data_IF_495653478502
#
_entry.id   IF_495653478502
#
_cell.length_a   1.000
_cell.length_b   1.000
_cell.length_c   1.000
_cell.angle_alpha   90.00
_cell.angle_beta   90.00
_cell.angle_gamma   90.00
#
_symmetry.space_group_name_H-M   'P 1'
#
loop_
_entity.id
_entity.type
_entity.pdbx_description
1 polymer ?
#
# COMPACT_ATOMS: atom_id res chain seq x y z
N UNK A 1 6.67 -4.31 32.98
CA UNK A 1 5.76 -4.95 31.59
C UNK A 1 4.80 -5.38 31.91
N UNK A 2 3.57 -4.87 32.08
CA UNK A 2 2.16 -5.44 32.38
C UNK A 2 2.20 -6.76 31.64
N UNK A 3 1.96 -7.97 32.03
CA UNK A 3 1.93 -8.98 31.04
C UNK A 3 0.76 -9.58 30.31
N UNK A 4 0.21 -9.01 29.40
CA UNK A 4 -0.69 -9.52 28.98
C UNK A 4 -1.54 -11.27 28.99
N UNK A 5 -2.05 -11.26 29.36
CA UNK A 5 -2.79 -13.30 29.35
C UNK A 5 -2.80 -13.04 27.68
N UNK A 6 -2.61 -14.63 27.20
CA UNK A 6 -2.93 -15.45 25.58
C UNK A 6 -4.45 -14.39 25.34
N UNK A 7 -5.32 -14.79 26.29
CA UNK A 7 -7.05 -14.36 25.86
C UNK A 7 -7.39 -12.93 26.06
N UNK A 8 -6.31 -12.20 25.95
CA UNK A 8 -6.05 -10.59 25.93
C UNK A 8 -5.71 -10.34 24.63
N UNK A 9 -5.21 -10.78 23.93
CA UNK A 9 -4.68 -10.48 22.77
C UNK A 9 -5.52 -10.99 22.09
N UNK A 10 -6.30 -12.08 21.90
CA UNK A 10 -6.98 -13.02 20.73
C UNK A 10 -8.17 -12.88 21.75
N UNK A 11 -9.36 -12.61 20.67
CA UNK A 11 -10.60 -12.90 21.04
C UNK A 11 -11.07 -13.69 19.98
N UNK A 12 -12.19 -14.56 20.72
CA UNK A 12 -13.32 -15.23 19.62
C UNK A 12 -14.28 -14.05 19.61
N UNK A 13 -14.34 -13.92 17.70
CA UNK A 13 -15.49 -13.26 17.65
C UNK A 13 -16.87 -13.82 16.99
N UNK A 14 -16.76 -15.06 16.31
CA UNK A 14 -18.10 -15.80 15.82
C UNK A 14 -17.37 -17.44 16.04
N UNK A 15 -18.45 -18.27 16.43
CA UNK A 15 -18.42 -19.85 16.16
C UNK A 15 -19.50 -20.07 15.25
N UNK A 16 -19.43 -20.87 13.84
CA UNK A 16 -20.19 -20.64 13.05
C UNK A 16 -19.90 -21.91 12.30
N UNK A 17 -20.95 -22.19 11.27
CA UNK A 17 -21.01 -23.72 10.52
C UNK A 17 -20.64 -23.38 9.22
N UNK A 18 -19.43 -24.41 8.86
CA UNK A 18 -18.94 -24.89 7.26
C UNK A 18 -20.26 -25.08 6.65
N UNK A 19 -20.08 -24.91 5.01
CA UNK A 19 -20.85 -25.51 4.67
C UNK A 19 -21.28 -27.25 4.49
N UNK A 20 -20.13 -27.78 4.92
CA UNK A 20 -20.10 -28.88 5.32
C UNK A 20 -20.53 -29.28 6.63
N UNK A 21 -20.63 -28.27 7.19
CA UNK A 21 -21.04 -28.81 9.06
C UNK A 21 -20.22 -28.66 9.67
N UNK A 22 -19.09 -28.23 9.21
CA UNK A 22 -17.91 -28.60 10.52
C UNK A 22 -18.08 -26.84 11.27
N UNK A 23 -17.38 -26.93 12.71
CA UNK A 23 -17.46 -26.14 13.54
C UNK A 23 -16.32 -24.79 12.97
N UNK A 24 -16.83 -23.88 12.74
CA UNK A 24 -15.69 -22.71 12.40
C UNK A 24 -15.75 -22.00 13.80
N UNK A 25 -14.28 -21.84 13.85
CA UNK A 25 -13.92 -20.54 15.03
C UNK A 25 -13.29 -19.45 14.40
N UNK A 26 -13.94 -18.44 14.52
CA UNK A 26 -13.30 -16.91 13.98
C UNK A 26 -12.75 -16.67 15.21
N UNK A 27 -11.34 -16.28 15.10
CA UNK A 27 -10.81 -15.48 16.09
C UNK A 27 -9.80 -14.72 16.09
N UNK A 28 -10.13 -13.11 16.04
CA UNK A 28 -9.11 -12.29 15.88
C UNK A 28 -7.96 -11.36 17.04
N UNK A 29 -7.12 -10.96 16.34
CA UNK A 29 -6.11 -10.46 17.03
C UNK A 29 -6.24 -8.61 16.36
N UNK A 30 -5.80 -7.63 17.80
CA UNK A 30 -5.77 -6.30 17.25
C UNK A 30 -4.30 -5.93 17.61
N UNK A 31 -3.73 -4.78 17.26
CA UNK A 31 -2.63 -4.56 16.89
C UNK A 31 -2.16 -3.98 18.35
N UNK A 32 -3.44 -3.42 19.73
CA UNK A 32 -3.03 -2.95 20.86
C UNK A 32 -1.87 -3.93 22.02
N UNK A 33 -1.80 -4.93 21.09
CA UNK A 33 -0.49 -5.62 21.76
C UNK A 33 0.09 -6.85 21.02
N UNK A 34 1.09 -6.90 21.49
CA UNK A 34 1.95 -7.81 20.35
C UNK A 34 1.34 -9.39 20.19
N UNK A 35 1.44 -9.67 18.47
CA UNK A 35 0.45 -11.22 18.58
C UNK A 35 1.14 -12.42 18.52
N UNK A 36 0.14 -13.57 19.32
CA UNK A 36 0.96 -15.01 19.17
C UNK A 36 1.96 -14.99 18.20
N UNK A 37 2.81 -15.89 18.66
CA UNK A 37 3.93 -16.42 17.91
C UNK A 37 4.01 -17.18 17.04
N UNK A 38 2.47 -17.90 17.13
CA UNK A 38 2.11 -19.18 16.02
C UNK A 38 1.35 -18.32 15.00
N UNK A 39 0.46 -17.05 15.04
CA UNK A 39 -0.10 -16.16 14.25
C UNK A 39 1.18 -16.14 13.37
N UNK A 40 1.88 -15.29 14.20
CA UNK A 40 3.20 -14.45 13.38
C UNK A 40 4.30 -16.27 12.07
N UNK A 41 4.12 -16.95 12.52
CA UNK A 41 4.96 -17.79 11.96
C UNK A 41 3.86 -18.41 11.02
N UNK A 42 2.80 -18.52 11.07
CA UNK A 42 1.71 -18.75 9.86
C UNK A 42 1.65 -17.82 8.77
N UNK A 43 1.51 -16.42 9.26
CA UNK A 43 1.70 -15.29 8.50
C UNK A 43 2.52 -15.59 7.65
N UNK A 44 3.63 -15.36 8.40
CA UNK A 44 5.34 -15.27 7.37
C UNK A 44 5.24 -16.31 6.19
N UNK A 45 5.06 -17.57 7.23
CA UNK A 45 4.84 -18.88 5.79
C UNK A 45 4.08 -18.54 4.28
N UNK A 46 3.04 -18.20 5.47
CA UNK A 46 1.80 -18.45 4.43
C UNK A 46 1.64 -17.15 3.41
N UNK A 47 2.38 -16.22 3.12
CA UNK A 47 2.59 -15.39 2.28
C UNK A 47 3.34 -15.48 1.02
N UNK A 48 4.38 -16.40 0.57
CA UNK A 48 4.80 -17.19 -0.39
C UNK A 48 3.99 -18.09 -0.70
N UNK A 49 3.41 -19.00 0.10
CA UNK A 49 1.84 -19.78 -0.79
C UNK A 49 0.88 -18.94 -1.18
N UNK A 50 0.50 -17.85 -0.67
CA UNK A 50 -0.56 -17.24 -0.82
C UNK A 50 -0.43 -16.32 -2.68
N UNK A 51 0.72 -16.06 -2.85
CA UNK A 51 1.08 -15.70 -4.10
C UNK A 51 2.64 -15.86 -4.69
N UNK A 52 2.71 -17.11 -4.64
CA UNK A 52 3.97 -18.19 -5.30
C UNK A 52 4.23 -17.61 -6.53
N UNK A 53 3.36 -16.33 -7.55
CA UNK A 53 3.91 -15.56 -9.02
C UNK A 53 4.08 -14.19 -8.31
N UNK A 54 4.49 -13.45 -7.29
CA UNK A 54 4.11 -12.69 -6.14
C UNK A 54 5.92 -12.65 -6.37
N UNK A 55 6.62 -11.05 -7.21
CA UNK A 55 7.63 -10.64 -7.26
C UNK A 55 8.07 -10.79 -5.54
N UNK A 56 9.39 -11.64 -5.72
CA UNK A 56 9.78 -11.72 -4.69
C UNK A 56 10.37 -10.69 -3.48
N UNK A 57 10.25 -9.39 -4.18
CA UNK A 57 10.49 -8.38 -3.38
C UNK A 57 8.97 -7.90 -2.48
N UNK A 58 7.90 -8.43 -2.88
CA UNK A 58 6.44 -7.37 -2.72
C UNK A 58 6.23 -8.42 -1.36
N UNK A 59 6.47 -9.71 -1.50
CA UNK A 59 6.61 -10.65 -0.38
C UNK A 59 7.46 -10.29 1.04
N UNK A 60 8.58 -10.22 0.44
CA UNK A 60 9.54 -9.45 1.85
C UNK A 60 9.08 -8.19 2.04
N UNK A 61 8.72 -7.41 1.35
CA UNK A 61 7.91 -5.89 1.79
C UNK A 61 6.87 -6.29 3.21
N UNK A 62 6.17 -7.44 2.42
CA UNK A 62 5.06 -7.66 3.32
C UNK A 62 5.46 -8.52 4.57
N UNK A 63 6.53 -9.33 4.80
CA UNK A 63 7.01 -10.22 5.69
C UNK A 63 7.66 -8.91 6.67
N UNK A 64 8.19 -7.56 6.47
CA UNK A 64 9.26 -6.91 7.17
C UNK A 64 7.57 -6.20 8.04
N UNK A 65 6.56 -5.89 7.04
CA UNK A 65 5.70 -5.01 7.37
C UNK A 65 4.96 -5.82 8.86
N UNK A 66 4.71 -7.28 8.15
CA UNK A 66 3.98 -8.19 9.39
C UNK A 66 5.07 -8.28 10.43
N UNK A 67 6.25 -8.70 10.61
CA UNK A 67 7.38 -8.67 11.60
C UNK A 67 6.87 -7.54 12.87
N UNK A 68 6.94 -6.29 12.05
CA UNK A 68 7.31 -5.35 13.06
C UNK A 68 5.57 -4.83 13.76
N UNK A 69 4.42 -4.81 12.19
CA UNK A 69 3.14 -4.39 13.28
C UNK A 69 2.49 -5.62 13.78
N UNK A 70 2.93 -6.87 13.97
CA UNK A 70 2.35 -7.84 15.30
C UNK A 70 3.42 -7.71 16.45
N UNK A 71 4.61 -7.10 16.21
CA UNK A 71 4.99 -6.44 17.22
C UNK A 71 4.60 -4.96 18.23
N UNK A 72 3.61 -4.64 17.50
CA UNK A 72 3.25 -3.72 18.09
C UNK A 72 3.70 -2.21 17.52
N UNK A 73 5.04 -2.21 16.68
CA UNK A 73 5.74 -1.44 16.79
C UNK A 73 5.37 0.18 15.94
N UNK A 74 3.86 -0.20 15.07
CA UNK A 74 3.35 0.43 14.11
C UNK A 74 1.89 1.14 15.29
N UNK A 75 1.96 0.75 16.46
CA UNK A 75 0.25 0.69 17.09
C UNK A 75 -0.21 2.09 17.62
N UNK A 76 0.88 3.05 17.60
CA UNK A 76 0.81 4.61 17.84
C UNK A 76 0.27 5.48 16.07
N UNK A 77 0.41 4.94 15.34
CA UNK A 77 -0.02 5.31 13.95
C UNK A 77 -0.73 4.27 13.21
N UNK A 78 -0.78 2.98 13.39
CA UNK A 78 -1.81 2.54 12.72
C UNK A 78 -3.03 1.65 13.70
N UNK A 79 -4.37 0.92 13.45
CA UNK A 79 -4.75 0.07 13.64
C UNK A 79 -4.45 -1.24 12.40
N UNK A 80 -4.20 -2.38 13.63
CA UNK A 80 -4.19 -3.51 12.47
C UNK A 80 -5.18 -4.69 13.24
N UNK A 81 -5.91 -4.97 12.62
CA UNK A 81 -7.10 -6.24 12.81
C UNK A 81 -6.43 -7.46 12.04
N UNK A 82 -6.34 -8.65 12.01
CA UNK A 82 -6.38 -10.26 11.99
C UNK A 82 -6.92 -10.81 12.06
N UNK A 83 -7.93 -11.67 11.14
CA UNK A 83 -9.18 -12.66 11.64
C UNK A 83 -8.26 -13.84 10.79
N UNK A 84 -8.35 -15.07 12.39
CA UNK A 84 -7.79 -16.30 11.54
C UNK A 84 -9.57 -17.31 11.80
N UNK A 85 -9.66 -17.91 10.52
CA UNK A 85 -10.67 -18.88 10.76
C UNK A 85 -9.93 -20.39 11.45
N UNK A 86 -10.42 -20.97 11.85
CA UNK A 86 -9.98 -22.42 12.61
C UNK A 86 -11.21 -23.26 13.04
N UNK A 87 -10.72 -24.17 11.94
CA UNK A 87 -11.67 -25.69 12.04
C UNK A 87 -10.62 -26.63 12.41
N UNK A 88 -11.19 -27.44 13.15
CA UNK A 88 -10.70 -28.63 14.02
C UNK A 88 -9.11 -28.33 14.39
N UNK A 89 -9.02 -27.61 14.74
CA UNK A 89 -7.72 -26.81 15.68
C UNK A 89 -7.18 -26.25 14.44
N UNK A 90 -6.92 -26.58 13.47
CA UNK A 90 -5.94 -26.17 12.14
C UNK A 90 -6.82 -24.70 11.31
N UNK A 91 -5.74 -23.65 11.55
CA UNK A 91 -6.21 -22.59 10.93
C UNK A 91 -6.39 -22.96 9.63
N UNK A 92 -7.98 -22.33 8.91
CA UNK A 92 -8.43 -22.79 7.86
C UNK A 92 -8.33 -21.27 6.67
N UNK A 93 -8.21 -20.47 7.16
CA UNK A 93 -7.94 -19.19 6.19
C UNK A 93 -7.73 -18.16 7.26
N UNK A 94 -7.31 -16.82 6.46
CA UNK A 94 -6.97 -15.57 7.27
C UNK A 94 -7.51 -13.98 6.12
N UNK A 95 -8.08 -13.40 7.04
CA UNK A 95 -8.22 -12.09 6.52
C UNK A 95 -7.21 -11.05 7.45
N UNK A 96 -6.95 -10.01 6.50
CA UNK A 96 -6.66 -8.41 7.24
C UNK A 96 -7.07 -6.88 7.03
N UNK A 97 -7.54 -6.30 7.87
CA UNK A 97 -8.04 -5.19 7.32
C UNK A 97 -6.79 -4.10 8.38
N UNK A 98 -6.54 -2.70 8.13
CA UNK A 98 -5.94 -1.69 8.80
C UNK A 98 -6.00 -0.78 8.41
N UNK A 99 -5.84 0.47 8.91
CA UNK A 99 -6.77 1.84 8.56
C UNK A 99 -5.14 3.03 9.74
N UNK A 100 -4.73 4.24 8.96
CA UNK A 100 -3.93 4.90 9.60
C UNK A 100 -5.04 6.14 10.20
N UNK A 101 -4.74 5.92 11.78
CA UNK A 101 -5.35 7.47 12.79
C UNK A 101 -5.25 8.54 12.33
N UNK A 102 -3.94 8.82 11.30
CA UNK A 102 -4.05 10.35 11.08
C UNK A 102 -5.46 10.12 9.64
N UNK A 103 -5.30 9.36 8.55
CA UNK A 103 -6.21 10.06 7.50
C UNK A 103 -7.33 9.68 7.58
N UNK A 104 -7.41 8.33 8.61
CA UNK A 104 -8.64 7.24 8.24
C UNK A 104 -9.25 6.76 6.93
N UNK A 105 -8.00 6.43 6.62
CA UNK A 105 -8.05 5.79 5.39
C UNK A 105 -7.49 3.64 5.48
N UNK A 106 -7.99 3.10 4.96
CA UNK A 106 -7.49 1.78 5.37
C UNK A 106 -7.58 0.99 4.09
N UNK A 107 -6.90 -0.31 4.02
CA UNK A 107 -6.70 -1.35 3.44
C UNK A 107 -7.44 -2.55 4.13
N UNK A 108 -8.03 -3.31 3.22
CA UNK A 108 -8.45 -4.76 3.85
C UNK A 108 -7.82 -5.37 2.77
N UNK A 109 -7.29 -6.79 2.84
CA UNK A 109 -6.61 -7.48 2.16
C UNK A 109 -6.22 -8.91 2.72
N UNK A 110 -4.79 -9.23 2.82
CA UNK A 110 -4.52 -10.61 2.83
C UNK A 110 -5.27 -11.51 3.47
N UNK A 111 -6.47 -11.77 2.29
CA UNK A 111 -7.29 -13.08 2.48
C UNK A 111 -7.46 -13.94 1.52
N UNK A 112 -7.06 -15.05 2.11
CA UNK A 112 -6.12 -16.28 2.11
C UNK A 112 -7.54 -17.53 2.63
N UNK A 113 -7.59 -18.57 2.17
CA UNK A 113 -8.19 -20.20 2.56
C UNK A 113 -6.97 -21.07 1.79
N UNK A 114 -6.99 -21.68 2.99
CA UNK A 114 -5.87 -22.75 2.57
C UNK A 114 -6.57 -23.68 1.81
N UNK A 115 -5.59 -24.82 0.87
CA UNK A 115 -6.13 -25.57 -0.07
C UNK A 115 -7.65 -26.51 0.08
N UNK A 116 -6.79 -27.17 1.58
CA UNK A 116 -8.05 -28.57 1.88
C UNK A 116 -9.16 -27.90 2.59
N UNK A 117 -9.32 -26.39 3.27
CA UNK A 117 -10.54 -25.94 3.49
C UNK A 117 -11.42 -25.12 2.67
N UNK A 118 -11.07 -25.28 1.09
CA UNK A 118 -11.53 -24.38 -0.09
C UNK A 118 -12.89 -25.18 -0.29
N UNK A 119 -13.84 -23.88 -0.67
CA UNK A 119 -14.85 -24.47 -1.27
C UNK A 119 -15.98 -24.66 0.40
N UNK A 120 -15.30 -24.57 1.59
CA UNK A 120 -16.14 -24.63 2.87
C UNK A 120 -16.92 -23.42 2.69
N UNK A 121 -16.51 -21.91 1.99
CA UNK A 121 -17.26 -20.70 2.74
C UNK A 121 -16.19 -20.10 3.38
N UNK A 122 -15.14 -20.51 3.70
CA UNK A 122 -14.33 -19.71 4.92
C UNK A 122 -14.22 -18.28 4.38
N UNK A 123 -13.82 -18.16 3.15
CA UNK A 123 -13.73 -16.54 2.76
C UNK A 123 -14.87 -15.76 2.95
N UNK A 124 -16.59 -16.19 2.74
CA UNK A 124 -17.48 -15.49 3.45
C UNK A 124 -17.93 -15.48 4.78
N UNK A 125 -17.17 -16.71 5.52
CA UNK A 125 -17.32 -16.09 6.72
C UNK A 125 -16.43 -15.21 7.41
N UNK A 126 -14.97 -15.08 6.99
CA UNK A 126 -14.41 -14.23 7.53
C UNK A 126 -14.69 -13.08 6.96
N UNK A 127 -15.37 -12.50 5.56
CA UNK A 127 -15.75 -11.55 5.04
C UNK A 127 -16.86 -10.85 5.92
N UNK A 128 -17.88 -11.69 6.58
CA UNK A 128 -19.10 -11.55 6.86
C UNK A 128 -18.70 -11.01 8.52
N UNK A 129 -17.79 -11.54 9.06
CA UNK A 129 -17.16 -10.99 10.15
C UNK A 129 -16.79 -10.05 10.62
N UNK A 130 -15.82 -9.60 9.33
CA UNK A 130 -15.32 -8.42 9.43
C UNK A 130 -15.69 -7.24 8.87
N UNK A 131 -16.61 -7.19 8.15
CA UNK A 131 -17.04 -6.03 7.44
C UNK A 131 -17.74 -5.09 8.64
N UNK A 132 -18.80 -5.95 9.32
CA UNK A 132 -19.53 -5.14 10.19
C UNK A 132 -18.77 -4.43 11.30
N UNK A 133 -17.52 -5.07 11.73
CA UNK A 133 -16.51 -4.24 12.40
C UNK A 133 -15.86 -3.23 11.98
N UNK A 134 -15.54 -3.05 10.80
CA UNK A 134 -14.95 -2.37 10.22
C UNK A 134 -15.81 -1.01 9.86
N UNK A 135 -17.33 -1.20 9.29
CA UNK A 135 -17.81 -0.22 9.09
C UNK A 135 -18.79 0.65 11.21
N UNK A 136 -18.42 -0.17 11.77
CA UNK A 136 -17.70 0.49 13.42
C UNK A 136 -16.93 1.15 13.58
N UNK A 137 -15.85 1.04 12.60
CA UNK A 137 -14.28 1.84 13.19
C UNK A 137 -14.50 3.34 12.73
N UNK A 138 -13.30 3.89 13.36
CA UNK A 138 -13.69 5.93 12.73
C UNK A 138 -12.71 5.57 11.43
N UNK A 139 -12.76 4.52 10.79
CA UNK A 139 -12.41 4.36 8.96
C UNK A 139 -13.20 5.21 8.61
N UNK A 140 -12.90 6.29 7.47
CA UNK A 140 -13.91 6.42 6.33
C UNK A 140 -13.76 5.19 5.76
N UNK A 141 -12.82 5.20 5.15
CA UNK A 141 -13.08 4.16 3.54
C UNK A 141 -12.02 2.81 3.86
N UNK A 142 -11.93 2.10 3.32
CA UNK A 142 -11.37 0.73 3.29
C UNK A 142 -11.18 0.36 1.65
N UNK A 143 -9.63 0.77 1.32
CA UNK A 143 -9.80 -0.03 -0.31
C UNK A 143 -8.93 -1.42 -0.29
N UNK A 144 -9.31 -2.11 -1.38
CA UNK A 144 -8.48 -3.58 -1.57
C UNK A 144 -8.43 -3.15 -3.13
N UNK A 145 -7.83 -4.85 -3.60
CA UNK A 145 -7.67 -4.95 -5.22
C UNK A 145 -8.10 -6.60 -5.24
N UNK A 146 -8.69 -7.06 -6.26
CA UNK A 146 -8.86 -8.28 -6.52
C UNK A 146 -8.95 -8.52 -8.43
N UNK A 147 -8.28 -9.20 -8.92
CA UNK A 147 -8.18 -9.47 -10.39
C UNK A 147 -8.96 -10.88 -10.94
N UNK A 148 -9.58 -11.34 -9.30
CA UNK A 148 -10.67 -12.06 -9.42
C UNK A 148 -12.26 -11.96 -9.40
N UNK A 149 -13.11 -12.13 -10.25
CA UNK A 149 -14.46 -11.58 -10.39
C UNK A 149 -15.08 -12.35 -8.92
N UNK A 150 -15.13 -13.72 -9.18
CA UNK A 150 -15.18 -14.66 -7.97
C UNK A 150 -14.99 -14.09 -6.58
N UNK A 151 -13.92 -13.49 -6.26
CA UNK A 151 -13.33 -13.48 -4.97
C UNK A 151 -13.80 -11.63 -4.71
N UNK A 152 -14.28 -10.44 -5.88
CA UNK A 152 -14.61 -9.42 -5.87
C UNK A 152 -16.32 -9.52 -5.43
N UNK A 153 -16.96 -10.82 -6.12
CA UNK A 153 -17.74 -10.83 -5.81
C UNK A 153 -18.31 -10.95 -4.27
N UNK A 154 -17.77 -11.74 -3.44
CA UNK A 154 -17.74 -11.85 -2.20
C UNK A 154 -17.74 -10.58 -1.29
N UNK A 155 -16.30 -10.04 -2.07
CA UNK A 155 -16.91 -8.42 -1.43
C UNK A 155 -17.85 -7.35 -1.63
N UNK A 156 -18.45 -7.62 -3.08
CA UNK A 156 -19.55 -6.96 -3.39
C UNK A 156 -20.40 -7.02 -2.97
N UNK A 157 -20.64 -8.53 -2.40
CA UNK A 157 -22.07 -8.86 -1.64
C UNK A 157 -21.85 -8.48 -0.28
N UNK A 158 -20.58 -8.21 0.66
CA UNK A 158 -20.65 -7.57 1.66
C UNK A 158 -20.35 -6.29 1.94
N UNK A 159 -20.60 -5.47 0.70
CA UNK A 159 -20.93 -3.87 0.82
C UNK A 159 -19.74 -2.89 0.10
N UNK A 160 -18.51 -3.66 -0.82
CA UNK A 160 -17.85 -2.93 -1.41
C UNK A 160 -18.10 -2.56 -2.45
N UNK A 161 -17.88 -1.42 -3.37
CA UNK A 161 -17.97 -1.22 -4.66
C UNK A 161 -16.81 -1.28 -5.64
N UNK A 162 -16.98 -1.44 -7.01
CA UNK A 162 -15.81 -1.16 -7.94
C UNK A 162 -15.47 0.33 -8.00
N UNK A 163 -14.41 0.44 -8.46
CA UNK A 163 -13.73 2.19 -8.06
C UNK A 163 -13.61 2.38 -9.93
N UNK A 164 -13.55 1.39 -10.71
CA UNK A 164 -13.29 1.47 -11.99
C UNK A 164 -14.33 0.51 -12.87
N UNK A 165 -14.30 -0.58 -13.00
CA UNK A 165 -14.78 -1.77 -13.15
C UNK A 165 -15.79 -2.34 -11.80
N UNK A 166 -16.76 -2.73 -12.18
CA UNK A 166 -17.72 -2.78 -11.30
C UNK A 166 -18.19 -4.75 -10.50
N UNK A 167 -16.96 -5.18 -11.08
CA UNK A 167 -16.88 -6.58 -10.74
C UNK A 167 -15.37 -7.26 -10.52
N UNK A 168 -14.47 -6.05 -10.59
CA UNK A 168 -13.14 -6.67 -10.02
C UNK A 168 -12.15 -5.42 -10.02
N UNK A 169 -11.01 -5.86 -10.06
CA UNK A 169 -10.04 -4.48 -10.11
C UNK A 169 -10.12 -4.02 -8.47
N UNK A 170 -9.16 -2.42 -8.62
CA UNK A 170 -9.72 -2.02 -7.14
C UNK A 170 -11.32 -1.74 -6.93
N UNK A 171 -11.40 -1.77 -5.54
CA UNK A 171 -13.08 -1.87 -4.89
C UNK A 171 -12.45 -1.14 -3.25
N UNK A 172 -13.48 -0.38 -3.37
CA UNK A 172 -13.92 0.46 -1.85
C UNK A 172 -15.08 0.04 -1.05
N UNK A 173 -14.70 -0.11 0.41
CA UNK A 173 -15.75 0.18 1.33
C UNK A 173 -15.66 1.41 2.03
N UNK A 174 -17.11 1.99 1.73
CA UNK A 174 -17.47 3.49 2.21
C UNK A 174 -18.30 3.54 3.49
N UNK A 175 -17.89 4.05 4.56
CA UNK A 175 -19.40 4.60 5.46
C UNK A 175 -20.44 5.10 4.86
N UNK A 176 -19.99 6.31 4.40
CA UNK A 176 -20.95 7.49 3.41
C UNK A 176 -20.34 7.67 2.53
N UNK A 177 -21.00 7.74 1.13
CA UNK A 177 -20.58 8.28 0.09
C UNK A 177 -19.83 7.76 -0.88
N UNK A 178 -19.24 7.86 -1.73
CA UNK A 178 -18.86 7.36 -3.07
C UNK A 178 -17.21 6.97 -2.42
N UNK A 179 -16.28 6.08 -3.30
CA UNK A 179 -14.81 6.66 -3.15
C UNK A 179 -14.62 7.79 -3.99
N UNK A 180 -15.18 8.47 -5.40
CA UNK A 180 -14.93 9.20 -5.95
C UNK A 180 -15.00 10.96 -4.96
N UNK A 181 -16.10 10.83 -4.28
CA UNK A 181 -16.39 12.00 -3.20
C UNK A 181 -15.28 12.09 -2.02
N UNK A 182 -14.72 10.88 -1.48
CA UNK A 182 -13.55 11.10 -0.57
C UNK A 182 -12.50 11.36 -1.25
N UNK A 183 -12.47 10.89 -2.95
CA UNK A 183 -11.49 11.61 -3.71
C UNK A 183 -11.06 12.70 -3.88
N UNK A 184 -12.45 13.54 -4.28
CA UNK A 184 -12.20 14.55 -4.74
C UNK A 184 -12.09 15.36 -3.07
N UNK A 185 -12.77 15.08 -2.20
CA UNK A 185 -12.08 16.16 -0.77
C UNK A 185 -10.99 15.83 -0.45
N UNK A 186 -10.51 14.87 -0.61
CA UNK A 186 -9.14 14.41 -0.35
C UNK A 186 -8.04 15.28 -0.63
N UNK A 187 -8.23 15.38 -2.41
CA UNK A 187 -7.25 16.14 -3.28
C UNK A 187 -7.65 17.61 -3.65
N UNK A 188 -8.56 18.22 -3.20
CA UNK A 188 -9.21 19.32 -2.99
C UNK A 188 -7.93 20.39 -2.97
N UNK A 189 -7.83 21.87 -3.44
CA UNK A 189 -6.70 22.63 -3.87
C UNK A 189 -6.10 22.19 -4.90
N UNK A 190 -4.96 23.06 -4.23
CA UNK A 190 -3.66 23.52 -5.79
C UNK A 190 -2.46 23.38 -5.42
N UNK A 191 -2.03 23.62 -3.72
CA UNK A 191 -0.78 23.95 -3.47
C UNK A 191 -0.57 22.66 -2.47
N UNK A 192 0.95 22.61 -2.39
CA UNK A 192 1.35 21.64 -1.46
C UNK A 192 1.69 22.79 0.01
N UNK A 193 1.15 22.22 0.88
CA UNK A 193 1.22 23.12 2.43
C UNK A 193 2.23 22.92 2.96
N UNK A 194 2.56 21.40 2.79
CA UNK A 194 3.80 21.00 3.78
C UNK A 194 4.31 19.46 2.80
N UNK A 195 5.80 19.36 3.45
CA UNK A 195 6.28 17.86 2.77
C UNK A 195 7.21 17.61 3.84
N UNK A 196 6.89 16.61 4.32
CA UNK A 196 7.53 16.04 5.54
C UNK A 196 7.83 14.31 5.41
N UNK A 197 8.98 13.72 6.31
CA UNK A 197 9.45 12.51 6.04
C UNK A 197 7.94 11.14 6.09
N UNK A 198 8.01 10.68 5.58
CA UNK A 198 6.80 9.36 4.95
C UNK A 198 7.05 8.45 6.00
N UNK A 199 5.71 7.49 6.63
CA UNK A 199 6.11 6.85 7.90
C UNK A 199 4.80 5.65 7.32
N UNK A 200 4.90 4.38 8.17
CA UNK A 200 4.43 3.43 7.58
C UNK A 200 2.71 3.41 7.45
N UNK A 201 1.97 4.68 8.09
CA UNK A 201 0.58 4.52 7.99
C UNK A 201 0.57 5.22 6.70
N UNK A 202 1.40 6.28 5.80
CA UNK A 202 1.34 6.59 4.46
C UNK A 202 0.98 5.84 3.40
N UNK A 203 1.31 4.50 3.32
CA UNK A 203 0.73 3.29 2.60
C UNK A 203 -0.42 3.30 1.96
N UNK A 204 -1.59 3.47 2.57
CA UNK A 204 -2.84 3.55 2.92
C UNK A 204 -3.38 4.54 1.40
N UNK A 205 -2.83 5.63 2.04
CA UNK A 205 -3.04 7.08 1.38
C UNK A 205 -2.65 7.01 -0.34
N UNK A 206 -0.74 6.30 -0.23
CA UNK A 206 0.22 6.44 -1.48
C UNK A 206 -0.09 5.48 -2.36
N UNK A 207 -0.21 4.07 -1.78
CA UNK A 207 0.16 2.83 -2.44
C UNK A 207 -1.94 2.20 -2.45
N UNK A 208 -2.90 2.81 -2.53
CA UNK A 208 -4.07 2.62 -2.39
C UNK A 208 -4.86 3.91 -3.02
N UNK A 209 -5.01 4.78 -2.18
CA UNK A 209 -6.11 5.68 -2.17
C UNK A 209 -5.32 6.87 -3.50
N UNK A 210 -4.41 6.93 -3.51
CA UNK A 210 -3.79 8.00 -4.54
C UNK A 210 -3.74 7.53 -5.97
N UNK A 211 -2.81 5.90 -5.47
CA UNK A 211 -2.69 5.15 -6.82
C UNK A 211 -4.28 4.78 -7.75
N UNK A 212 -5.31 4.84 -6.70
CA UNK A 212 -6.67 4.48 -7.76
C UNK A 212 -7.01 5.36 -8.08
N UNK A 213 -6.82 6.54 -8.13
CA UNK A 213 -7.25 8.14 -8.80
C UNK A 213 -6.79 8.33 -10.15
N UNK A 214 -7.25 6.98 -11.32
CA UNK A 214 -7.14 7.60 -12.44
C UNK A 214 -6.60 8.91 -13.16
N UNK A 215 -5.79 9.33 -14.01
CA UNK A 215 -5.66 10.22 -15.19
C UNK A 215 -5.63 11.51 -14.72
N UNK A 216 -5.37 11.20 -13.10
CA UNK A 216 -5.40 12.67 -12.58
C UNK A 216 -3.93 13.30 -11.82
N UNK A 217 -3.08 11.72 -11.55
CA UNK A 217 -1.90 12.33 -11.21
C UNK A 217 -0.82 12.02 -11.89
N UNK A 218 0.42 12.14 -11.56
CA UNK A 218 1.98 11.73 -12.24
C UNK A 218 2.40 11.07 -11.42
N UNK A 219 2.71 9.89 -11.74
CA UNK A 219 3.18 8.10 -11.99
C UNK A 219 4.94 8.35 -11.96
N UNK A 220 5.91 8.11 -10.78
CA UNK A 220 7.00 8.08 -11.32
C UNK A 220 7.13 6.92 -12.20
N UNK A 221 8.36 7.48 -12.81
CA UNK A 221 9.05 6.40 -14.48
C UNK A 221 9.82 5.54 -13.66
N UNK A 222 10.57 5.13 -12.65
CA UNK A 222 11.40 4.52 -12.28
C UNK A 222 10.90 2.80 -12.02
N UNK A 223 9.74 2.68 -11.28
CA UNK A 223 9.42 1.66 -10.65
C UNK A 223 8.08 1.31 -11.50
N UNK A 224 8.06 1.28 -12.77
CA UNK A 224 7.32 0.76 -13.95
C UNK A 224 7.79 -0.62 -14.26
N UNK A 225 8.01 -1.65 -12.81
CA UNK A 225 8.23 -3.20 -12.97
C UNK A 225 6.86 -3.76 -13.26
N UNK A 226 5.73 -3.26 -13.89
CA UNK A 226 4.74 -3.93 -13.87
C UNK A 226 3.55 -3.71 -13.10
N UNK A 227 2.34 -3.49 -13.04
CA UNK A 227 1.56 -3.93 -12.76
C UNK A 227 1.22 -3.35 -11.44
N UNK A 228 1.62 -4.90 -10.76
CA UNK A 228 1.71 -5.03 -8.93
C UNK A 228 2.62 -4.34 -8.66
N UNK A 229 3.93 -3.29 -8.75
CA UNK A 229 4.47 -2.56 -8.26
C UNK A 229 3.96 -1.72 -7.75
N UNK A 230 2.90 -1.23 -8.83
CA UNK A 230 2.31 0.05 -8.75
C UNK A 230 1.61 0.30 -7.68
N UNK A 231 1.22 -0.80 -7.31
CA UNK A 231 0.21 -0.70 -5.47
C UNK A 231 1.11 -0.69 -4.43
N UNK A 232 2.32 -0.63 -4.72
CA UNK A 232 2.78 -0.93 -3.57
C UNK A 232 4.40 0.04 -3.18
N UNK A 233 4.79 0.95 -4.44
CA UNK A 233 5.65 1.63 -4.67
C UNK A 233 6.43 2.36 -3.21
N UNK A 234 5.25 2.79 -3.03
CA UNK A 234 5.64 3.58 -1.34
C UNK A 234 6.28 2.88 -0.15
N UNK A 235 5.64 1.48 -0.28
CA UNK A 235 5.48 0.13 0.70
C UNK A 235 7.12 0.22 0.64
N UNK A 236 7.52 -0.38 -0.43
CA UNK A 236 8.82 -0.96 -1.13
C UNK A 236 9.92 0.34 -0.95
N UNK A 237 9.58 1.79 -1.30
CA UNK A 237 10.60 2.83 -0.66
C UNK A 237 10.78 2.90 0.78
N UNK A 238 9.72 2.47 1.48
CA UNK A 238 9.77 3.18 2.51
C UNK A 238 10.42 1.81 3.21
N UNK A 239 10.43 0.33 2.64
CA UNK A 239 11.08 -0.62 3.80
C UNK A 239 12.54 -0.52 2.93
N UNK A 240 12.82 0.01 2.25
CA UNK A 240 14.53 0.69 1.96
C UNK A 240 14.95 1.55 2.97
N UNK A 241 13.74 2.60 3.28
CA UNK A 241 14.17 3.43 4.28
C UNK A 241 14.69 2.73 5.66
N UNK A 242 13.94 2.06 6.08
CA UNK A 242 14.00 1.47 7.24
C UNK A 242 15.27 0.53 7.46
N UNK A 243 15.47 0.13 6.19
CA UNK A 243 16.80 -0.66 5.60
C UNK A 243 18.05 0.26 5.83
N UNK A 244 18.12 1.90 5.93
CA UNK A 244 19.22 3.00 6.12
C UNK A 244 19.35 3.21 4.14
N UNK A 245 18.53 2.67 3.29
CA UNK A 245 19.17 3.08 2.39
C UNK A 245 18.13 3.99 1.19
N UNK A 246 17.60 4.82 2.45
CA UNK A 246 16.82 5.82 1.35
C UNK A 246 15.84 6.58 2.23
N UNK A 247 15.12 7.45 1.51
CA UNK A 247 14.47 8.23 2.62
C UNK A 247 13.03 8.47 1.97
N UNK A 248 11.80 8.61 2.62
CA UNK A 248 10.29 9.25 1.81
C UNK A 248 9.89 10.61 2.42
N UNK A 249 9.51 10.64 1.46
CA UNK A 249 8.87 12.18 2.00
C UNK A 249 6.89 12.28 1.38
N UNK A 250 6.38 13.21 2.09
CA UNK A 250 4.53 13.08 2.12
C UNK A 250 4.69 14.61 1.57
N UNK A 251 4.12 14.50 0.52
CA UNK A 251 3.31 16.24 -0.19
C UNK A 251 1.95 15.74 0.71
N UNK A 252 1.58 17.31 1.09
CA UNK A 252 0.63 17.68 2.03
C UNK A 252 -0.50 19.02 1.45
N UNK A 253 -1.06 18.59 1.27
CA UNK A 253 -2.48 19.78 1.12
C UNK A 253 -2.80 20.46 2.56
N UNK A 254 -3.24 21.56 2.56
CA UNK A 254 -3.50 22.54 3.86
C UNK A 254 -4.97 21.16 4.70
N UNK A 255 -5.57 20.26 4.30
CA UNK A 255 -6.50 19.01 4.94
C UNK A 255 -5.70 18.56 5.58
N UNK A 256 -4.32 18.74 5.25
CA UNK A 256 -3.12 17.59 5.76
C UNK A 256 -3.52 16.00 5.11
N UNK A 257 -4.16 16.07 4.11
CA UNK A 257 -4.39 15.02 3.25
C UNK A 257 -2.54 14.50 2.22
N UNK A 258 -2.85 13.92 2.66
CA UNK A 258 -1.36 13.09 1.43
C UNK A 258 -1.89 13.61 0.01
N UNK A 259 -0.88 14.11 -0.63
CA UNK A 259 -1.55 14.39 -2.41
C UNK A 259 0.03 13.75 -3.11
N UNK A 260 1.03 13.79 -2.41
CA UNK A 260 2.00 12.47 -3.19
C UNK A 260 3.01 12.00 -2.69
N UNK A 261 4.11 11.58 -2.82
CA UNK A 261 5.50 11.36 -2.10
C UNK A 261 6.21 11.47 -3.75
N UNK A 262 7.91 11.71 -2.47
CA UNK A 262 9.04 11.30 -3.55
C UNK A 262 9.71 10.63 -2.38
N UNK A 263 10.68 9.99 -3.06
CA UNK A 263 11.59 9.20 -2.19
C UNK A 263 13.28 9.23 -3.02
N UNK A 264 14.05 8.81 -2.15
CA UNK A 264 15.56 9.08 -2.69
C UNK A 264 16.08 7.22 -1.67
N UNK A 265 16.08 6.78 -3.14
CA UNK A 265 16.97 5.21 -3.04
C UNK A 265 18.03 5.21 -3.26
N UNK A 266 19.33 4.87 -2.41
CA UNK A 266 20.75 4.55 -2.53
C UNK A 266 20.86 3.12 -3.12
N UNK A 267 21.07 3.03 -4.51
CA UNK A 267 21.58 1.61 -4.86
C UNK A 267 22.84 1.12 -4.43
N UNK A 268 23.07 -0.07 -4.53
CA UNK A 268 24.40 -0.94 -4.01
C UNK A 268 25.50 -0.42 -4.76
N UNK A 269 25.63 -0.05 -6.21
CA UNK A 269 26.32 0.74 -6.35
C UNK A 269 26.84 2.02 -5.79
N UNK A 270 26.04 2.63 -4.74
CA UNK A 270 25.94 3.81 -4.43
C UNK A 270 25.29 4.83 -4.86
N UNK A 271 24.62 4.95 -6.23
CA UNK A 271 23.85 5.92 -6.85
C UNK A 271 22.41 6.34 -6.01
N UNK A 272 22.36 7.44 -5.90
CA UNK A 272 20.93 8.18 -5.14
C UNK A 272 19.54 8.24 -6.33
N UNK A 273 18.75 7.75 -6.76
CA UNK A 273 17.98 7.46 -7.15
C UNK A 273 16.84 8.77 -6.37
N UNK A 274 16.25 9.53 -7.11
CA UNK A 274 15.21 10.48 -6.48
C UNK A 274 13.72 9.75 -8.04
N UNK A 275 12.90 10.14 -7.54
CA UNK A 275 11.81 9.92 -8.06
C UNK A 275 10.43 10.06 -7.04
N UNK A 276 9.05 10.28 -7.78
CA UNK A 276 7.96 10.94 -6.84
C UNK A 276 6.74 10.61 -8.26
N UNK A 277 5.46 10.65 -7.11
CA UNK A 277 4.37 10.33 -7.89
C UNK A 277 3.28 11.67 -7.00
N UNK A 278 2.65 12.49 -7.78
CA UNK A 278 1.83 13.37 -7.03
C UNK A 278 0.64 13.47 -7.90
N UNK A 279 -0.44 14.31 -7.05
CA UNK A 279 -1.96 14.59 -7.89
C UNK A 279 -1.68 15.28 -8.63
N UNK A 280 -2.34 15.36 -9.62
CA UNK A 280 -2.35 16.48 -10.89
C UNK A 280 -2.36 18.10 -10.80
N UNK A 281 -3.34 18.31 -9.62
CA UNK A 281 -3.66 19.57 -9.00
C UNK A 281 -2.73 19.95 -8.52
N UNK A 282 -1.92 19.28 -7.74
CA UNK A 282 -0.64 19.79 -7.17
C UNK A 282 0.58 19.77 -8.12
N UNK A 283 0.64 19.75 -9.17
CA UNK A 283 1.60 19.74 -10.11
C UNK A 283 2.66 20.75 -10.10
N UNK A 284 2.41 21.78 -9.54
CA UNK A 284 3.11 23.18 -9.36
C UNK A 284 3.78 23.45 -8.21
N UNK A 285 3.72 22.16 -7.25
CA UNK A 285 5.35 22.00 -6.34
C UNK A 285 5.76 21.05 -6.87
N UNK A 286 5.49 19.88 -7.41
CA UNK A 286 6.54 18.96 -7.96
C UNK A 286 7.81 19.26 -7.87
N UNK A 287 8.33 20.20 -8.32
CA UNK A 287 9.99 20.75 -7.78
C UNK A 287 10.23 20.79 -7.05
N UNK A 288 9.40 21.67 -5.48
CA UNK A 288 9.69 21.83 -4.37
C UNK A 288 9.78 19.99 -3.34
N UNK A 289 9.02 19.29 -3.98
CA UNK A 289 8.79 18.23 -3.61
C UNK A 289 9.96 17.27 -3.83
N UNK A 290 10.58 17.22 -5.19
CA UNK A 290 12.34 16.86 -5.89
C UNK A 290 13.56 17.03 -4.93
N UNK A 291 13.31 19.02 -4.77
CA UNK A 291 14.59 18.98 -3.78
C UNK A 291 14.25 18.44 -2.45
N UNK A 292 12.85 18.36 -1.91
CA UNK A 292 13.31 18.01 -0.48
C UNK A 292 13.99 16.21 -1.11
N UNK A 293 13.15 15.34 -1.57
CA UNK A 293 13.66 13.95 -1.84
C UNK A 293 15.00 14.07 -2.19
N UNK A 294 15.75 14.75 -3.07
CA UNK A 294 17.04 15.29 -3.34
C UNK A 294 17.98 15.65 -2.09
N UNK A 295 17.57 16.37 -0.98
CA UNK A 295 18.42 17.15 -0.42
C UNK A 295 19.65 17.68 -0.64
N UNK A 296 20.75 17.28 -0.02
CA UNK A 296 22.06 17.49 0.03
C UNK A 296 22.91 16.22 -0.86
N UNK A 297 22.26 15.35 -1.40
CA UNK A 297 22.30 13.71 -1.98
C UNK A 297 23.19 14.19 -3.79
N UNK A 298 24.39 13.63 -3.99
CA UNK A 298 24.09 13.15 -5.61
C UNK A 298 23.37 12.85 -5.85
N UNK A 299 21.46 13.12 -7.09
CA UNK A 299 21.11 12.66 -6.98
C UNK A 299 20.93 12.04 -8.94
N UNK A 300 20.37 11.18 -8.77
CA UNK A 300 19.66 11.10 -10.18
C UNK A 300 18.10 10.81 -10.21
N UNK A 301 17.49 11.70 -11.71
CA UNK A 301 16.58 11.76 -12.00
C UNK A 301 16.19 10.82 -13.17
N UNK A 302 15.34 10.01 -13.47
CA UNK A 302 14.91 9.02 -14.97
C UNK A 302 13.61 9.78 -15.43
N UNK A 303 13.56 9.79 -16.61
CA UNK A 303 12.39 10.24 -17.40
C UNK A 303 12.67 9.66 -18.93
N UNK A 304 11.12 9.41 -19.48
CA UNK A 304 11.06 9.23 -21.08
C UNK A 304 11.04 10.38 -21.72
N UNK A 305 11.06 10.47 -22.73
CA UNK A 305 11.13 11.58 -23.69
C UNK A 305 9.64 12.43 -23.85
N UNK A 306 8.40 11.17 -23.55
CA UNK A 306 6.98 11.76 -23.42
C UNK A 306 6.95 12.48 -21.90
N UNK A 307 7.50 12.77 -20.90
CA UNK A 307 7.60 12.63 -19.76
C UNK A 307 7.42 14.02 -19.35
N UNK A 308 7.57 15.32 -19.78
CA UNK A 308 7.65 16.48 -20.72
C UNK A 308 7.56 17.12 -19.43
N UNK A 309 6.24 16.81 -18.34
CA UNK A 309 6.08 17.61 -17.44
C UNK A 309 6.84 17.65 -16.08
N UNK A 310 7.16 16.31 -15.84
CA UNK A 310 8.07 15.60 -15.29
C UNK A 310 8.98 16.12 -15.23
N UNK A 311 9.98 15.93 -16.73
CA UNK A 311 11.09 16.91 -16.98
C UNK A 311 11.11 18.17 -16.42
N UNK A 312 10.24 18.77 -17.04
CA UNK A 312 10.13 20.25 -16.40
C UNK A 312 10.49 20.59 -15.10
N UNK A 313 9.42 19.33 -14.12
CA UNK A 313 9.93 19.75 -13.07
C UNK A 313 11.18 19.36 -12.36
N UNK A 314 11.62 18.21 -12.83
CA UNK A 314 13.26 18.13 -12.47
C UNK A 314 14.00 18.86 -12.67
N UNK A 315 14.50 19.60 -14.01
CA UNK A 315 15.03 20.93 -13.82
C UNK A 315 14.56 22.11 -13.43
N UNK A 316 13.49 22.13 -13.29
CA UNK A 316 13.09 23.23 -11.94
C UNK A 316 13.35 23.15 -10.33
N UNK A 317 13.83 21.71 -10.21
CA UNK A 317 14.49 21.37 -9.31
C UNK A 317 16.13 21.17 -9.30
N UNK A 318 16.37 21.57 -10.20
CA UNK A 318 17.99 21.67 -10.55
C UNK A 318 18.26 20.73 -10.80
N UNK A 319 17.59 19.90 -11.64
CA UNK A 319 18.63 18.41 -12.19
C UNK A 319 19.14 19.19 -13.85
N UNK A 320 20.06 18.41 -14.10
CA UNK A 320 20.43 18.83 -15.78
C UNK A 320 20.69 17.39 -16.19
N UNK A 321 20.27 17.49 -17.34
CA UNK A 321 19.98 16.04 -18.36
C UNK A 321 21.80 16.14 -18.23
N UNK A 322 21.75 14.69 -18.16
CA UNK A 322 23.49 14.32 -18.41
C UNK A 322 23.65 13.18 -19.38
N UNK A 323 22.78 12.44 -19.91
CA UNK A 323 22.79 11.42 -20.68
C UNK A 323 21.37 10.74 -21.15
N UNK A 324 21.44 9.92 -22.56
CA UNK A 324 20.61 9.87 -23.35
C UNK A 324 21.12 8.01 -23.26
N UNK A 325 20.12 7.45 -23.45
CA UNK A 325 20.61 5.63 -23.00
C UNK A 325 19.44 5.34 -24.27
N UNK A 326 20.26 5.09 -25.38
CA UNK A 326 18.96 4.61 -26.44
C UNK A 326 18.34 3.74 -26.16
N UNK A 327 17.20 3.17 -26.46
CA UNK A 327 16.53 2.11 -26.76
C UNK A 327 16.58 1.64 -24.99
N UNK A 328 16.85 2.47 -24.08
CA UNK A 328 16.96 2.25 -22.76
C UNK A 328 15.93 1.64 -21.40
N UNK A 329 14.61 2.07 -22.42
CA UNK A 329 13.45 1.41 -21.17
C UNK A 329 12.98 0.73 -22.50
N UNK A 330 12.20 -0.55 -22.16
CA UNK A 330 11.38 -1.51 -22.67
C UNK A 330 10.10 -1.19 -22.58
N UNK A 331 8.98 -0.76 -23.22
CA UNK A 331 7.82 0.35 -22.44
C UNK A 331 6.50 -1.29 -23.47
N UNK A 332 6.74 -2.19 -24.05
CA UNK A 332 6.24 -3.28 -24.31
C UNK A 332 6.79 -4.30 -25.14
N UNK A 333 6.26 -5.23 -25.63
CA UNK A 333 6.77 -6.18 -26.63
C UNK A 333 7.86 -6.04 -27.64
N UNK A 334 8.51 -5.91 -28.03
CA UNK A 334 9.68 -5.82 -29.39
C UNK A 334 9.16 -3.75 -28.81
N UNK A 335 8.88 -3.35 -28.39
CA UNK A 335 9.18 -1.53 -28.11
C UNK A 335 10.17 -0.61 -26.83
N UNK A 336 10.95 -0.32 -27.46
CA UNK A 336 11.79 0.71 -26.25
C UNK A 336 11.80 1.97 -26.34
N UNK A 337 11.65 2.53 -25.23
CA UNK A 337 12.56 4.34 -25.70
C UNK A 337 12.91 4.75 -24.84
N UNK A 338 14.22 5.39 -25.57
CA UNK A 338 15.39 6.54 -25.04
C UNK A 338 14.67 6.74 -23.29
N UNK A 339 16.11 5.91 -22.57
CA UNK A 339 15.78 6.84 -21.20
C UNK A 339 16.82 8.15 -20.81
N UNK A 340 16.09 9.03 -20.61
CA UNK A 340 16.64 10.24 -20.30
C UNK A 340 17.06 9.68 -18.89
N UNK A 341 18.35 10.71 -18.55
CA UNK A 341 18.83 10.52 -17.53
C UNK A 341 19.65 11.86 -17.02
N UNK A 342 19.03 12.61 -15.65
CA UNK A 342 19.11 13.60 -15.35
C UNK A 342 20.20 13.43 -13.78
N UNK A 343 20.86 14.61 -13.72
CA UNK A 343 21.35 14.23 -12.27
C UNK A 343 21.77 15.81 -11.78
N UNK A 344 21.33 16.01 -10.21
CA UNK A 344 21.41 16.95 -9.24
C UNK A 344 22.73 16.65 -8.34
N UNK A 345 23.69 17.78 -8.64
CA UNK A 345 25.03 17.67 -7.64
C UNK A 345 24.39 18.51 -6.44
N UNK A 346 24.80 18.31 -5.22
CA UNK A 346 24.80 18.87 -4.04
C UNK A 346 25.35 20.69 -4.17
N UNK A 347 24.48 21.12 -3.75
CA UNK A 347 25.47 22.56 -3.73
C UNK A 347 26.83 22.23 -2.54
N UNK A 348 27.40 23.06 -3.21
CA UNK A 348 28.76 23.29 -2.33
C UNK A 348 28.61 24.15 -1.11
#
# INVERSE_FOLDING_TARGET
MNGFSESDRVRTVARVKAADGRQVQVRRWDSAAPAPGEWYRYICTSLGTADPHGHPYSVSCWRSYWHDAMRGAYSSLLENRLYLAVVDGRIAGRLWYAWSRRTLRGNFGCVYTEPEFRKLGIMRILVGCAVPEMLDTPCRIFCCNTGKPWVAKVYIDAGFRGIHEPDRGPLALTRSGTWHEHAEAAHAGSEISAIRPGDVADQFDCDKFLTYTPFIWLQGGWVRRGPAARFYEFRMAHQEELGGRGRTFIAENELKNPVGYAFNLRLENGMNIVDFTLHRNFFSGAPRLLEAAAGKTDSFFFALPRDEERIAAAERAGFEKTTVVTGGEVTGPGKTEDLLIYRRRPFA
#
